data_IF_519890235909
#
_entry.id   IF_519890235909
#
_cell.length_a   1.000
_cell.length_b   1.000
_cell.length_c   1.000
_cell.angle_alpha   90.00
_cell.angle_beta   90.00
_cell.angle_gamma   90.00
#
_symmetry.space_group_name_H-M   'P 1'
#
loop_
_entity.id
_entity.type
_entity.pdbx_description
1 polymer ?
#
# COMPACT_ATOMS: atom_id res chain seq x y z
N UNK A 1 21.42 -10.14 3.80
CA UNK A 1 21.63 -10.72 2.35
C UNK A 1 20.45 -11.47 2.74
N UNK A 2 19.51 -11.43 1.82
CA UNK A 2 18.27 -11.80 1.94
C UNK A 2 18.50 -12.96 0.72
N UNK A 3 17.19 -13.86 0.35
CA UNK A 3 17.19 -15.04 -0.07
C UNK A 3 18.13 -15.59 -1.35
N UNK A 4 18.47 -14.22 -2.07
CA UNK A 4 19.16 -14.44 -3.50
C UNK A 4 20.28 -13.77 -3.19
N UNK A 5 20.94 -13.44 -2.19
CA UNK A 5 22.58 -12.92 -2.43
C UNK A 5 22.48 -11.26 -2.18
N UNK A 6 21.35 -10.69 -2.07
CA UNK A 6 21.31 -9.72 -2.34
C UNK A 6 21.68 -8.69 -1.06
N UNK A 7 21.02 -7.07 -1.07
CA UNK A 7 21.26 -6.48 -0.19
C UNK A 7 19.60 -6.06 0.50
N UNK A 8 18.72 -7.11 0.15
CA UNK A 8 17.35 -6.51 -0.40
C UNK A 8 16.38 -5.86 0.33
N UNK A 9 15.07 -5.21 -0.26
CA UNK A 9 14.38 -4.57 0.63
C UNK A 9 13.09 -5.48 1.07
N UNK A 10 12.94 -6.37 2.61
CA UNK A 10 11.85 -6.63 2.62
C UNK A 10 10.41 -7.05 2.03
N UNK A 11 9.80 -7.82 1.78
CA UNK A 11 8.48 -7.98 1.57
C UNK A 11 7.24 -6.58 1.56
N UNK A 12 7.76 -5.97 2.67
CA UNK A 12 6.67 -5.42 3.08
C UNK A 12 7.86 -3.77 3.86
N UNK A 13 7.00 -2.83 3.56
CA UNK A 13 7.46 -1.35 3.43
C UNK A 13 6.19 -0.50 4.58
N UNK A 14 6.93 0.80 4.55
CA UNK A 14 5.84 1.63 5.35
C UNK A 14 5.59 2.97 4.01
N UNK A 15 4.57 3.03 4.65
CA UNK A 15 4.16 4.25 3.61
C UNK A 15 3.53 5.57 4.41
N UNK A 16 3.82 6.51 4.39
CA UNK A 16 4.30 7.72 5.20
C UNK A 16 3.18 8.82 4.14
N UNK A 17 2.27 9.10 4.41
CA UNK A 17 0.78 10.20 3.32
C UNK A 17 1.31 11.32 4.47
N UNK A 18 1.60 12.53 3.93
CA UNK A 18 2.11 13.67 4.41
C UNK A 18 1.04 15.10 3.52
N UNK A 19 0.21 16.18 3.98
CA UNK A 19 -0.41 16.78 3.27
C UNK A 19 -1.41 17.38 3.81
N UNK A 20 -2.32 18.78 3.43
CA UNK A 20 -3.38 19.71 3.97
C UNK A 20 -4.16 18.51 3.91
N UNK A 21 -4.82 18.24 2.83
CA UNK A 21 -5.80 17.31 2.61
C UNK A 21 -5.59 16.02 3.00
N UNK A 22 -4.76 15.34 3.62
CA UNK A 22 -4.48 14.10 4.51
C UNK A 22 -4.97 13.97 5.63
N UNK A 23 -6.22 13.09 5.72
CA UNK A 23 -7.05 12.85 7.44
C UNK A 23 -6.09 11.88 7.97
N UNK A 24 -4.76 12.76 8.36
CA UNK A 24 -3.78 12.45 9.46
C UNK A 24 -4.43 12.10 10.64
N UNK A 25 -2.77 11.54 11.33
CA UNK A 25 -3.53 10.91 13.08
C UNK A 25 -3.82 9.70 12.69
N UNK A 26 -3.14 9.13 11.43
CA UNK A 26 -4.14 7.60 11.55
C UNK A 26 -3.00 6.49 11.53
N UNK A 27 -3.19 5.36 11.46
CA UNK A 27 -2.58 4.16 11.39
C UNK A 27 -3.46 3.31 10.63
N UNK A 28 -2.74 3.03 9.37
CA UNK A 28 -3.71 2.06 7.91
C UNK A 28 -3.39 0.96 8.29
N UNK A 29 -4.29 0.06 7.98
CA UNK A 29 -3.82 -1.75 7.88
C UNK A 29 -3.97 -2.11 9.84
N UNK A 30 -3.38 -3.83 9.87
CA UNK A 30 -3.22 -4.17 10.91
C UNK A 30 -1.84 -4.80 11.00
N UNK A 31 -1.10 -3.58 12.03
CA UNK A 31 0.28 -4.56 12.03
C UNK A 31 0.09 -5.94 12.46
N UNK A 32 0.48 -7.27 11.86
CA UNK A 32 1.01 -8.65 12.13
C UNK A 32 1.45 -8.78 13.39
N UNK A 33 2.50 -7.65 13.58
CA UNK A 33 3.47 -8.17 14.90
C UNK A 33 5.08 -9.14 13.82
N UNK A 34 5.26 -9.85 14.86
CA UNK A 34 7.21 -10.23 14.06
C UNK A 34 6.70 -11.63 14.88
N UNK A 35 5.59 -12.03 15.55
CA UNK A 35 5.85 -13.60 16.01
C UNK A 35 5.55 -14.30 14.67
N UNK A 36 5.07 -14.14 14.10
CA UNK A 36 4.50 -14.56 12.35
C UNK A 36 5.13 -14.15 11.33
N UNK A 37 6.23 -14.60 10.34
CA UNK A 37 6.72 -14.38 9.63
C UNK A 37 5.90 -14.99 7.76
N UNK A 38 6.07 -14.16 6.57
CA UNK A 38 6.23 -15.31 5.63
C UNK A 38 7.17 -15.92 5.46
N UNK A 39 7.26 -17.07 5.02
CA UNK A 39 8.23 -17.57 4.77
C UNK A 39 9.22 -17.72 5.71
N UNK A 40 9.05 -17.76 6.90
CA UNK A 40 9.74 -17.32 7.99
C UNK A 40 10.54 -16.28 7.94
N UNK A 41 10.77 -15.67 6.83
CA UNK A 41 11.99 -14.63 6.88
C UNK A 41 11.41 -12.85 6.38
N UNK A 42 10.01 -13.10 6.12
CA UNK A 42 9.69 -12.27 5.55
C UNK A 42 8.50 -11.29 6.75
N UNK A 43 8.01 -9.97 7.03
CA UNK A 43 7.49 -9.27 7.04
C UNK A 43 5.97 -9.92 6.41
N UNK A 44 4.77 -10.06 6.73
CA UNK A 44 3.72 -10.03 6.11
C UNK A 44 3.06 -8.56 5.99
N UNK A 45 2.71 -8.29 4.97
CA UNK A 45 2.25 -7.20 3.95
C UNK A 45 1.17 -6.67 4.43
N UNK A 46 0.69 -5.70 5.47
CA UNK A 46 -0.97 -5.41 6.14
C UNK A 46 -1.89 -4.87 5.26
N UNK A 47 -1.26 -4.15 4.07
CA UNK A 47 -1.98 -3.90 3.13
C UNK A 47 -1.37 -3.42 1.69
N UNK A 48 -1.79 -3.67 0.67
CA UNK A 48 -1.30 -4.04 -0.66
C UNK A 48 -1.13 -1.79 -1.05
N UNK A 49 0.18 -1.60 -1.37
CA UNK A 49 0.53 -0.29 -2.01
C UNK A 49 -0.76 0.15 -2.78
N UNK A 50 -0.92 -0.49 -4.00
CA UNK A 50 -1.72 -0.15 -4.53
C UNK A 50 -2.70 0.71 -4.34
N UNK A 51 -3.34 -0.12 -3.28
CA UNK A 51 -4.51 0.35 -2.59
C UNK A 51 -4.63 1.76 -2.16
N UNK A 52 -3.37 1.95 -1.67
CA UNK A 52 -2.90 3.64 -0.97
C UNK A 52 -3.00 4.36 -1.89
N UNK A 53 -2.50 4.01 -3.04
CA UNK A 53 -2.47 4.87 -4.28
C UNK A 53 -3.08 5.00 -5.30
N UNK A 54 -4.28 4.09 -5.36
CA UNK A 54 -5.75 4.43 -5.60
C UNK A 54 -6.26 5.15 -5.19
N UNK A 55 -6.33 5.18 -3.86
CA UNK A 55 -6.98 6.21 -2.91
C UNK A 55 -6.44 7.41 -2.97
N UNK A 56 -5.65 7.90 -2.88
CA UNK A 56 -5.07 8.85 -3.04
C UNK A 56 -5.17 9.76 -4.15
N UNK A 57 -4.98 9.21 -5.54
CA UNK A 57 -5.36 9.06 -7.01
C UNK A 57 -6.54 9.46 -7.16
N UNK A 58 -7.58 8.72 -6.81
CA UNK A 58 -8.76 9.05 -7.04
C UNK A 58 -9.39 10.04 -6.13
N UNK A 59 -9.36 10.29 -4.64
CA UNK A 59 -9.94 10.92 -4.09
C UNK A 59 -9.09 12.48 -3.81
N UNK A 60 -7.91 12.59 -4.47
CA UNK A 60 -7.42 13.69 -4.22
C UNK A 60 -7.59 14.39 -5.95
N UNK A 61 -6.89 14.00 -6.65
CA UNK A 61 -6.57 13.81 -8.24
C UNK A 61 -7.88 13.95 -9.19
N UNK A 62 -9.01 13.33 -8.36
CA UNK A 62 -10.06 12.44 -9.29
C UNK A 62 -10.22 11.91 -10.14
N UNK A 63 -9.21 11.60 -10.16
CA UNK A 63 -8.85 9.89 -11.44
C UNK A 63 -9.82 8.96 -11.34
N UNK A 64 -10.20 8.68 -12.32
CA UNK A 64 -11.08 7.19 -12.48
C UNK A 64 -10.67 6.21 -12.08
N UNK A 65 -11.08 4.82 -11.74
CA UNK A 65 -10.67 3.51 -11.38
C UNK A 65 -10.52 2.92 -12.25
N UNK A 66 -11.16 2.26 -13.53
CA UNK A 66 -10.80 2.30 -14.55
C UNK A 66 -9.08 2.14 -15.11
N UNK A 67 -8.53 3.26 -15.60
CA UNK A 67 -7.73 3.97 -16.48
C UNK A 67 -6.38 3.25 -15.01
N UNK A 68 -6.74 4.08 -13.94
CA UNK A 68 -5.67 3.32 -12.66
C UNK A 68 -5.98 2.00 -12.67
N UNK A 69 -6.72 0.81 -12.99
CA UNK A 69 -6.65 -0.33 -12.48
C UNK A 69 -6.19 -1.15 -13.86
N UNK A 70 -6.29 -0.84 -15.03
CA UNK A 70 -5.43 -1.24 -16.23
C UNK A 70 -4.61 -0.94 -16.67
N UNK A 71 -3.97 0.81 -16.53
CA UNK A 71 -3.02 1.33 -17.46
C UNK A 71 -2.19 1.73 -16.34
N UNK A 72 -2.20 2.38 -15.34
CA UNK A 72 -1.61 3.09 -14.22
C UNK A 72 -0.83 1.46 -13.33
N UNK A 73 -2.03 0.93 -12.85
CA UNK A 73 -1.47 -0.27 -12.35
C UNK A 73 -2.01 -1.67 -12.81
N UNK A 74 -1.67 -2.25 -13.39
CA UNK A 74 -2.10 -3.40 -13.96
C UNK A 74 -1.66 -4.68 -13.35
N UNK A 75 -2.92 -5.70 -13.79
CA UNK A 75 -3.40 -6.71 -12.93
C UNK A 75 -3.98 -6.64 -11.68
N UNK A 76 -4.37 -5.08 -11.33
CA UNK A 76 -5.17 -4.79 -9.99
C UNK A 76 -6.41 -4.60 -10.00
N UNK A 77 -7.10 -4.84 -10.63
CA UNK A 77 -9.04 -4.75 -10.56
C UNK A 77 -9.50 -5.47 -9.32
N UNK A 78 -9.04 -6.07 -9.03
CA UNK A 78 -9.11 -6.73 -7.38
C UNK A 78 -8.37 -6.25 -6.25
N UNK A 79 -7.95 -4.72 -6.28
CA UNK A 79 -7.32 -4.26 -5.31
C UNK A 79 -8.06 -2.79 -5.37
N UNK A 80 -9.13 -2.98 -4.36
CA UNK A 80 -10.31 -1.46 -4.38
C UNK A 80 -9.20 -0.13 -3.71
N UNK A 81 -9.30 1.34 -4.14
CA UNK A 81 -8.68 2.22 -3.25
C UNK A 81 -8.97 2.41 -2.04
N UNK A 82 -8.14 2.24 -1.42
CA UNK A 82 -8.13 2.90 0.00
C UNK A 82 -9.05 3.75 0.69
N UNK A 83 -10.10 4.39 1.05
CA UNK A 83 -11.06 4.92 1.40
C UNK A 83 -10.48 5.63 2.88
N UNK A 84 -10.70 7.14 2.63
CA UNK A 84 -10.81 7.50 4.09
C UNK A 84 -9.15 8.32 4.17
N UNK A 85 -8.85 8.35 3.11
CA UNK A 85 -7.42 9.00 3.41
C UNK A 85 -7.53 10.68 2.71
N UNK A 86 -8.36 10.95 2.19
CA UNK A 86 -8.19 12.87 2.02
C UNK A 86 -9.63 12.94 2.45
N UNK A 87 -10.03 14.12 2.90
CA UNK A 87 -10.72 15.09 2.71
C UNK A 87 -10.96 16.03 4.11
#
# INVERSE_FOLDING_TARGET
VNGTGGTDHGTASCILLAGGAIRGGRVHGQWPGLARLRDDRDLIAAQDTRAVLKGVLRDHLGLDLDPLAEQVFPDSRQVGPLAGLIG
#
